data_IF_552326288153
#
_entry.id   IF_552326288153
#
_cell.length_a   1.000
_cell.length_b   1.000
_cell.length_c   1.000
_cell.angle_alpha   90.00
_cell.angle_beta   90.00
_cell.angle_gamma   90.00
#
_symmetry.space_group_name_H-M   'P 1'
#
loop_
_entity.id
_entity.type
_entity.pdbx_description
1 polymer ?
#
# COMPACT_ATOMS: atom_id res chain seq x y z
N UNK A 1 -0.88 -19.26 -25.59
CA UNK A 1 -0.03 -20.20 -26.32
C UNK A 1 1.23 -20.27 -24.87
N UNK A 2 1.48 -20.91 -23.82
CA UNK A 2 1.81 -21.18 -22.53
C UNK A 2 3.48 -21.05 -22.85
N UNK A 3 4.15 -20.00 -22.71
CA UNK A 3 6.09 -20.60 -22.46
C UNK A 3 5.82 -20.67 -21.52
N UNK A 4 6.38 -22.25 -21.13
CA UNK A 4 7.10 -22.87 -20.01
C UNK A 4 8.45 -22.69 -20.49
N UNK A 5 9.55 -22.28 -19.85
CA UNK A 5 10.84 -23.46 -19.62
C UNK A 5 11.78 -22.78 -18.80
N UNK A 6 12.13 -22.44 -17.68
CA UNK A 6 13.34 -22.72 -17.24
C UNK A 6 13.22 -22.67 -15.97
N UNK A 7 13.52 -24.19 -15.31
CA UNK A 7 13.84 -24.23 -13.70
C UNK A 7 14.86 -23.58 -13.74
N UNK A 8 15.34 -22.51 -12.21
CA UNK A 8 16.72 -22.69 -11.75
C UNK A 8 15.98 -22.98 -10.28
N UNK A 9 16.50 -23.87 -9.98
CA UNK A 9 16.05 -24.04 -8.02
C UNK A 9 17.18 -23.67 -7.52
N UNK A 10 16.49 -22.60 -6.84
CA UNK A 10 16.46 -21.93 -5.66
C UNK A 10 16.78 -23.07 -4.46
N UNK A 11 18.22 -22.89 -3.55
CA UNK A 11 18.14 -23.92 -2.65
C UNK A 11 17.84 -22.90 -1.31
N UNK A 12 16.73 -24.05 -0.75
CA UNK A 12 16.08 -23.70 0.82
C UNK A 12 17.05 -23.39 1.73
N UNK A 13 17.19 -21.91 1.94
CA UNK A 13 17.79 -21.45 3.01
C UNK A 13 16.70 -21.71 4.35
N UNK A 14 16.92 -22.17 5.53
CA UNK A 14 16.05 -22.27 6.23
C UNK A 14 15.58 -20.92 6.98
N UNK A 15 14.46 -20.54 6.97
CA UNK A 15 14.02 -19.10 7.83
C UNK A 15 14.19 -19.87 9.03
N UNK A 16 14.99 -19.03 9.55
CA UNK A 16 15.31 -19.14 11.15
C UNK A 16 13.57 -18.37 12.00
N UNK A 17 13.61 -19.08 12.63
CA UNK A 17 12.29 -18.69 13.64
C UNK A 17 12.62 -17.90 14.64
N UNK A 18 13.44 -17.06 14.76
CA UNK A 18 13.61 -15.79 16.12
C UNK A 18 13.80 -14.82 15.62
N UNK A 19 12.89 -14.10 14.49
CA UNK A 19 12.10 -12.57 14.13
C UNK A 19 11.12 -12.41 14.75
N UNK A 20 9.82 -13.13 15.44
CA UNK A 20 8.85 -12.73 15.59
C UNK A 20 8.34 -12.09 16.94
N UNK A 21 9.61 -10.94 17.81
CA UNK A 21 9.36 -10.46 18.67
C UNK A 21 9.86 -8.91 17.97
N UNK A 22 10.00 -8.02 17.11
CA UNK A 22 10.40 -7.13 16.21
C UNK A 22 9.30 -6.40 15.40
N UNK A 23 8.73 -6.90 14.89
CA UNK A 23 7.27 -6.60 14.00
C UNK A 23 6.70 -5.53 14.28
N UNK A 24 6.69 -5.13 15.94
CA UNK A 24 5.36 -4.33 16.53
C UNK A 24 6.42 -2.98 16.83
N UNK A 25 7.50 -2.74 16.11
CA UNK A 25 8.28 -1.38 16.39
C UNK A 25 7.64 -0.09 15.41
N UNK A 26 6.25 -0.26 15.09
CA UNK A 26 5.67 1.04 14.17
C UNK A 26 5.68 2.42 15.54
N UNK A 27 6.87 2.82 14.96
CA UNK A 27 6.36 4.49 15.73
C UNK A 27 5.41 5.06 14.91
N UNK A 28 4.47 5.48 15.88
CA UNK A 28 3.01 5.70 15.21
C UNK A 28 3.68 7.10 14.22
N UNK A 29 2.88 7.03 13.04
CA UNK A 29 2.70 8.54 12.39
C UNK A 29 2.60 9.48 13.13
N UNK A 30 3.84 10.42 12.93
CA UNK A 30 3.59 12.01 13.49
C UNK A 30 1.88 12.51 12.67
N UNK A 31 1.16 12.79 13.55
CA UNK A 31 -0.17 13.50 12.97
C UNK A 31 0.41 14.69 12.47
N UNK A 32 0.12 15.11 10.81
CA UNK A 32 0.81 16.47 10.37
C UNK A 32 0.32 17.09 11.16
N UNK A 33 1.06 18.09 11.74
CA UNK A 33 1.09 19.35 12.39
C UNK A 33 -0.18 20.42 11.60
N UNK A 34 -1.26 20.52 12.18
CA UNK A 34 -2.26 21.26 11.63
C UNK A 34 -1.20 22.81 11.17
N UNK A 35 -1.57 22.95 10.56
CA UNK A 35 -0.54 24.59 9.65
C UNK A 35 -1.36 25.15 10.28
N UNK A 36 -0.84 26.07 11.92
CA UNK A 36 -1.42 27.06 12.12
C UNK A 36 -2.06 28.39 11.38
N UNK A 37 -1.76 28.21 9.68
CA UNK A 37 -2.15 29.34 9.21
C UNK A 37 -1.06 30.31 8.66
N UNK A 38 0.20 29.71 9.20
CA UNK A 38 1.57 31.14 9.08
C UNK A 38 2.24 29.90 7.94
N UNK A 39 1.70 30.89 6.71
CA UNK A 39 2.42 30.31 5.25
C UNK A 39 4.19 29.93 5.04
N UNK A 40 4.45 29.04 6.14
CA UNK A 40 5.75 28.56 5.61
C UNK A 40 6.00 27.12 6.14
N UNK A 41 5.19 26.18 5.18
CA UNK A 41 4.66 25.09 5.66
C UNK A 41 5.93 24.24 5.29
N UNK A 42 6.48 24.10 6.26
CA UNK A 42 7.83 22.84 6.77
C UNK A 42 7.32 22.23 8.09
N UNK A 43 7.44 21.31 8.16
CA UNK A 43 6.97 20.29 8.95
C UNK A 43 7.72 21.24 9.94
N UNK A 44 7.08 21.50 11.38
CA UNK A 44 7.75 21.94 12.62
C UNK A 44 8.81 20.92 13.17
N UNK A 45 9.87 21.14 13.11
CA UNK A 45 10.72 20.07 14.52
C UNK A 45 10.28 20.80 15.41
N UNK A 46 9.28 19.56 16.42
CA UNK A 46 9.40 19.57 17.57
C UNK A 46 10.86 19.39 18.23
N UNK A 47 11.46 20.82 18.18
CA UNK A 47 13.00 20.48 18.92
C UNK A 47 12.54 20.17 20.27
N UNK A 48 11.57 20.11 20.99
CA UNK A 48 11.07 19.78 22.21
C UNK A 48 10.88 18.47 22.97
N UNK A 49 10.92 17.52 22.30
CA UNK A 49 11.06 15.97 22.21
C UNK A 49 12.40 15.27 22.09
N UNK A 50 13.41 15.51 22.11
CA UNK A 50 14.94 15.14 22.30
C UNK A 50 14.59 15.05 23.29
N UNK A 51 14.17 13.94 24.38
CA UNK A 51 14.32 13.41 25.17
C UNK A 51 14.66 11.78 25.10
N UNK A 52 15.14 11.30 26.15
CA UNK A 52 15.23 9.68 25.57
C UNK A 52 14.86 8.72 25.31
N UNK A 53 14.70 8.28 24.02
CA UNK A 53 13.60 7.03 23.73
C UNK A 53 13.08 6.62 24.29
N UNK A 54 11.91 6.98 24.81
CA UNK A 54 11.23 6.28 25.73
C UNK A 54 11.07 4.68 24.92
N UNK A 55 11.36 3.55 25.80
CA UNK A 55 11.24 2.59 25.39
C UNK A 55 9.71 2.04 24.51
N UNK A 56 10.13 1.62 23.42
CA UNK A 56 9.31 1.30 22.33
C UNK A 56 7.85 0.17 23.09
N UNK A 57 8.60 -0.42 24.35
CA UNK A 57 7.38 -1.64 24.86
C UNK A 57 6.29 -1.14 25.22
N UNK A 58 6.36 0.08 25.47
CA UNK A 58 4.95 0.79 26.07
C UNK A 58 3.98 1.53 25.30
N UNK A 59 4.24 1.89 23.79
CA UNK A 59 3.33 2.66 22.47
C UNK A 59 2.43 1.26 22.02
N UNK A 60 1.37 1.84 22.27
CA UNK A 60 -0.03 1.48 22.01
C UNK A 60 -0.47 2.24 20.95
N UNK A 61 -0.04 1.86 19.50
CA UNK A 61 -0.93 2.95 19.12
C UNK A 61 -2.61 2.71 18.73
N UNK A 62 -2.11 4.32 18.89
CA UNK A 62 -3.71 4.62 19.37
C UNK A 62 -3.33 5.73 17.75
N UNK A 63 -4.60 4.96 16.68
CA UNK A 63 -4.90 5.40 15.44
C UNK A 63 -5.31 7.06 15.66
N UNK A 64 -4.11 7.77 14.68
CA UNK A 64 -4.20 9.38 14.92
C UNK A 64 -5.96 9.30 14.54
N UNK A 65 -6.37 10.58 15.39
CA UNK A 65 -7.27 10.72 15.41
C UNK A 65 -7.85 11.52 14.06
N UNK A 66 -7.18 11.68 13.07
CA UNK A 66 -7.19 12.11 11.83
C UNK A 66 -6.12 11.65 11.27
N UNK A 67 -5.75 10.76 10.28
CA UNK A 67 -5.38 10.20 9.00
C UNK A 67 -5.89 11.18 8.05
N UNK A 68 -4.53 12.06 7.39
CA UNK A 68 -4.60 13.39 6.19
C UNK A 68 -5.79 12.57 4.98
N UNK A 69 -6.56 13.72 4.87
CA UNK A 69 -7.52 12.38 3.72
C UNK A 69 -6.41 11.63 2.50
N UNK A 70 -5.47 12.11 2.03
CA UNK A 70 -4.44 12.01 1.36
C UNK A 70 -3.27 11.84 1.54
N UNK A 71 -2.41 10.70 1.47
CA UNK A 71 -0.77 11.05 2.15
C UNK A 71 -0.45 11.87 0.41
N UNK A 72 0.39 12.93 1.29
CA UNK A 72 1.04 13.68 -0.02
C UNK A 72 2.34 13.12 0.02
N UNK A 73 2.94 13.75 -1.43
CA UNK A 73 4.23 13.55 -2.25
C UNK A 73 5.16 14.01 -0.02
N UNK A 74 5.40 13.06 0.37
CA UNK A 74 6.95 13.83 1.65
C UNK A 74 8.06 13.00 1.75
N UNK A 75 9.14 13.86 1.28
CA UNK A 75 10.53 13.43 1.01
C UNK A 75 10.30 11.83 0.38
N UNK A 76 11.64 10.88 0.16
CA UNK A 76 11.53 9.64 -0.59
C UNK A 76 12.49 8.75 0.40
N UNK A 77 11.62 7.74 0.58
CA UNK A 77 12.31 6.56 1.05
C UNK A 77 12.99 5.49 0.55
N UNK A 78 13.82 4.74 0.68
CA UNK A 78 14.00 3.54 -0.22
C UNK A 78 13.17 2.42 -0.02
N UNK A 79 13.19 0.85 -0.79
CA UNK A 79 12.28 0.18 -0.51
C UNK A 79 12.08 -0.61 0.47
N UNK A 80 13.65 -0.46 1.16
CA UNK A 80 13.56 -1.07 2.38
C UNK A 80 12.38 -0.91 3.65
N UNK A 81 11.72 0.20 3.18
CA UNK A 81 10.57 0.70 3.75
C UNK A 81 9.39 -0.08 3.98
N UNK A 82 9.37 -0.89 2.88
CA UNK A 82 8.19 -2.24 2.74
C UNK A 82 8.46 -3.28 3.18
N UNK A 83 9.83 -3.54 3.83
CA UNK A 83 10.58 -4.90 4.37
C UNK A 83 9.61 -5.47 5.55
N UNK A 84 8.74 -4.59 6.04
CA UNK A 84 7.64 -5.15 6.86
C UNK A 84 6.41 -5.14 6.76
N UNK A 85 6.36 -4.83 5.53
CA UNK A 85 4.71 -4.56 4.72
C UNK A 85 4.52 -5.96 4.15
N UNK A 86 2.85 -5.99 3.82
CA UNK A 86 2.14 -6.90 2.98
C UNK A 86 1.32 -5.68 1.84
N UNK A 87 1.32 -6.69 0.53
CA UNK A 87 0.56 -6.31 -0.40
C UNK A 87 -0.57 -6.65 -0.91
N UNK A 88 -1.36 -6.58 -0.88
CA UNK A 88 -3.08 -7.08 -0.55
C UNK A 88 -4.04 -6.81 -2.01
N UNK A 89 -4.36 -7.71 -2.80
CA UNK A 89 -4.41 -7.52 -4.07
C UNK A 89 -5.13 -8.17 -5.40
N UNK A 90 -5.55 -7.58 -6.38
CA UNK A 90 -6.16 -8.31 -7.25
C UNK A 90 -4.63 -8.71 -8.59
N UNK A 91 -5.01 -9.06 -9.77
CA UNK A 91 -4.07 -9.20 -10.72
C UNK A 91 -2.96 -7.96 -10.92
N UNK A 92 -3.36 -6.77 -10.91
CA UNK A 92 -2.32 -5.82 -10.60
C UNK A 92 -0.97 -6.27 -9.69
N UNK A 93 -1.63 -6.67 -7.99
CA UNK A 93 -1.03 -6.53 -7.07
C UNK A 93 -0.18 -8.28 -7.39
N UNK A 94 -0.91 -9.42 -7.81
CA UNK A 94 0.16 -10.37 -8.37
C UNK A 94 1.35 -9.97 -9.12
N UNK A 95 1.21 -9.39 -10.17
CA UNK A 95 2.08 -8.91 -11.14
C UNK A 95 3.61 -8.33 -10.38
N UNK A 96 3.25 -7.82 -8.67
CA UNK A 96 4.85 -7.14 -8.62
C UNK A 96 5.79 -8.30 -8.24
N UNK A 97 4.96 -9.55 -8.14
CA UNK A 97 5.71 -10.94 -7.79
C UNK A 97 6.00 -11.83 -9.04
N UNK A 98 4.92 -11.42 -10.15
CA UNK A 98 5.48 -11.91 -11.34
C UNK A 98 6.32 -11.22 -12.44
N UNK A 99 6.76 -9.57 -12.09
CA UNK A 99 7.64 -9.49 -12.63
C UNK A 99 8.81 -8.97 -11.69
N UNK A 100 8.80 -9.95 -10.80
CA UNK A 100 9.69 -9.63 -10.01
C UNK A 100 10.41 -8.34 -9.15
N UNK A 101 9.34 -7.23 -8.98
CA UNK A 101 9.40 -5.78 -8.39
C UNK A 101 9.89 -5.56 -7.05
N UNK A 102 10.90 -4.75 -7.18
CA UNK A 102 11.53 -4.93 -5.82
C UNK A 102 10.84 -3.93 -4.75
N UNK A 103 10.30 -4.78 -4.06
CA UNK A 103 9.36 -3.95 -2.63
C UNK A 103 9.60 -4.11 -1.49
N UNK A 104 11.27 -4.30 -1.34
CA UNK A 104 11.87 -4.72 -0.09
C UNK A 104 11.88 -5.76 0.34
N UNK A 105 11.32 -6.51 0.13
CA UNK A 105 11.02 -8.33 0.83
C UNK A 105 9.72 -8.67 1.12
N UNK A 106 8.94 -7.07 0.78
CA UNK A 106 7.68 -7.32 1.36
C UNK A 106 7.00 -8.25 0.76
N UNK A 107 5.97 -8.85 2.17
CA UNK A 107 4.46 -10.33 1.93
C UNK A 107 3.98 -9.87 0.58
N UNK A 108 3.71 -10.80 -0.97
CA UNK A 108 3.08 -10.21 -1.67
C UNK A 108 1.57 -11.06 -2.22
N UNK A 109 0.30 -10.71 -1.42
CA UNK A 109 -0.30 -11.50 -1.70
C UNK A 109 -1.59 -10.90 -2.78
N UNK A 110 -1.27 -11.40 -3.83
CA UNK A 110 -2.09 -11.26 -5.03
C UNK A 110 -2.46 -12.21 -5.67
N UNK A 111 -3.97 -12.15 -5.94
CA UNK A 111 -5.04 -13.32 -6.13
C UNK A 111 -5.68 -12.65 -7.42
N UNK A 112 -5.49 -13.43 -9.00
CA UNK A 112 -6.03 -12.90 -9.90
C UNK A 112 -7.84 -12.94 -9.68
N UNK A 113 -8.11 -11.90 -10.53
CA UNK A 113 -9.82 -11.85 -10.72
C UNK A 113 -10.40 -11.40 -9.06
N UNK A 114 -9.33 -11.69 -8.15
CA UNK A 114 -10.16 -11.32 -7.00
C UNK A 114 -10.76 -9.87 -6.76
N UNK A 115 -12.21 -10.05 -5.70
CA UNK A 115 -12.66 -8.88 -5.61
C UNK A 115 -13.02 -8.67 -4.20
N UNK A 116 -13.31 -7.73 -3.08
CA UNK A 116 -13.21 -7.30 -2.01
C UNK A 116 -14.56 -8.18 -1.11
N UNK A 117 -15.40 -8.96 -2.12
CA UNK A 117 -16.38 -9.90 -1.53
C UNK A 117 -15.88 -11.45 -1.51
N UNK A 118 -14.89 -11.41 -1.95
CA UNK A 118 -14.07 -13.05 -2.13
C UNK A 118 -13.40 -13.11 -0.45
N UNK A 119 -12.60 -12.02 -0.74
CA UNK A 119 -11.52 -11.90 0.71
C UNK A 119 -12.47 -11.97 1.80
N UNK A 120 -13.16 -11.33 2.07
CA UNK A 120 -14.69 -10.50 3.02
C UNK A 120 -15.41 -12.20 3.39
N UNK A 121 -15.89 -13.38 2.57
CA UNK A 121 -16.01 -14.28 2.27
C UNK A 121 -15.00 -15.51 2.68
N UNK A 122 -13.96 -15.07 3.16
CA UNK A 122 -12.66 -16.20 3.29
C UNK A 122 -12.52 -17.08 2.24
N UNK A 123 -12.87 -16.65 0.97
CA UNK A 123 -12.46 -17.40 -0.39
C UNK A 123 -11.74 -18.23 -0.19
N UNK A 124 -10.94 -19.33 -0.32
CA UNK A 124 -9.34 -19.67 -0.60
C UNK A 124 -9.29 -19.33 -2.18
N UNK A 125 -7.95 -19.09 -2.39
CA UNK A 125 -7.78 -18.15 -3.67
C UNK A 125 -6.35 -18.45 -3.54
N UNK A 126 -6.08 -19.12 -5.15
CA UNK A 126 -4.40 -19.24 -5.60
C UNK A 126 -3.76 -17.83 -5.18
N UNK A 127 -3.08 -17.65 -4.49
CA UNK A 127 -1.77 -16.78 -4.72
C UNK A 127 -1.15 -16.72 -5.93
N UNK A 128 -0.43 -16.10 -6.72
CA UNK A 128 -0.15 -16.10 -8.46
C UNK A 128 1.54 -16.36 -7.85
N UNK A 129 2.45 -16.29 -6.79
CA UNK A 129 3.68 -16.54 -6.66
C UNK A 129 4.21 -17.35 -5.78
N UNK A 130 3.23 -18.58 -5.17
CA UNK A 130 3.41 -19.84 -4.56
C UNK A 130 2.47 -21.04 -5.35
N UNK A 131 3.16 -22.22 -4.82
CA UNK A 131 2.60 -23.45 -5.19
C UNK A 131 1.56 -23.95 -5.40
N UNK A 132 0.87 -23.58 -6.25
CA UNK A 132 -0.85 -23.67 -6.90
C UNK A 132 -1.28 -23.73 -5.03
N UNK A 133 -1.00 -23.87 -4.21
CA UNK A 133 -1.71 -23.89 -2.97
C UNK A 133 -3.22 -22.65 -2.90
N UNK A 134 -4.02 -23.35 -2.83
CA UNK A 134 -5.02 -22.06 -1.88
C UNK A 134 -5.25 -21.57 -0.74
N UNK A 135 -5.06 -20.12 -0.83
CA UNK A 135 -4.98 -19.73 0.42
C UNK A 135 -5.94 -18.65 1.16
N UNK A 136 -6.43 -18.75 2.00
CA UNK A 136 -7.63 -17.71 2.36
C UNK A 136 -6.89 -16.01 3.29
N UNK A 137 -6.67 -15.45 2.71
CA UNK A 137 -5.70 -14.34 2.73
C UNK A 137 -5.77 -13.14 3.91
N UNK A 138 -6.98 -13.16 4.23
CA UNK A 138 -6.84 -12.82 6.00
C UNK A 138 -6.46 -13.58 6.53
N UNK A 139 -6.44 -15.09 6.65
CA UNK A 139 -5.52 -15.97 8.01
C UNK A 139 -4.08 -15.80 7.62
N UNK A 140 -3.80 -15.60 6.24
CA UNK A 140 -2.24 -15.44 6.17
C UNK A 140 -2.18 -13.79 6.84
N UNK A 141 -2.83 -12.60 6.73
CA UNK A 141 -2.62 -11.59 7.16
C UNK A 141 -2.67 -12.10 8.98
N UNK A 142 -3.25 -12.71 9.55
CA UNK A 142 -3.63 -13.09 10.89
C UNK A 142 -2.32 -13.42 11.35
N UNK A 143 -1.37 -14.73 10.95
CA UNK A 143 -0.64 -15.10 11.13
C UNK A 143 0.71 -14.08 10.88
N UNK A 144 0.94 -13.45 9.69
CA UNK A 144 2.18 -13.07 9.80
C UNK A 144 1.83 -11.29 10.10
N UNK A 145 1.18 -10.87 10.51
CA UNK A 145 0.77 -9.72 11.10
C UNK A 145 1.64 -7.97 10.67
N UNK A 146 1.81 -8.00 9.89
CA UNK A 146 2.99 -6.91 9.10
C UNK A 146 2.19 -5.88 9.23
N UNK A 147 3.52 -5.22 9.35
CA UNK A 147 3.42 -3.71 10.01
C UNK A 147 3.03 -2.61 9.14
N UNK A 148 3.07 -3.12 7.84
CA UNK A 148 1.82 -2.14 6.35
C UNK A 148 0.95 -2.87 5.68
N UNK A 149 0.45 -2.77 5.62
CA UNK A 149 -1.07 -3.12 4.27
C UNK A 149 -0.92 -2.06 3.29
N UNK A 150 -0.53 -2.95 2.24
CA UNK A 150 -1.11 -1.94 0.97
C UNK A 150 -2.11 -2.86 0.41
N UNK A 151 -3.38 -1.77 -0.05
CA UNK A 151 -4.68 -2.71 -0.54
C UNK A 151 -4.74 -2.45 -1.40
N UNK A 152 -4.71 -2.66 -2.87
CA UNK A 152 -5.13 -2.59 -3.98
C UNK A 152 -6.44 -3.27 -4.81
N UNK A 153 -7.47 -3.44 -4.36
CA UNK A 153 -8.44 -3.88 -5.01
C UNK A 153 -10.00 -3.00 -5.49
N UNK A 154 -10.14 -3.97 -6.27
CA UNK A 154 -11.86 -3.18 -6.88
C UNK A 154 -11.97 -3.27 -8.56
N UNK A 155 -11.03 -3.27 -9.16
CA UNK A 155 -10.88 -3.25 -10.53
C UNK A 155 -12.30 -4.38 -11.06
N UNK A 156 -11.67 -5.63 -10.28
CA UNK A 156 -12.71 -6.55 -10.92
C UNK A 156 -13.88 -6.92 -10.74
N UNK A 157 -14.21 -6.05 -9.36
CA UNK A 157 -15.84 -5.77 -9.08
C UNK A 157 -16.57 -4.71 -9.80
N UNK A 158 -15.73 -3.55 -10.70
CA UNK A 158 -16.18 -2.80 -11.25
C UNK A 158 -16.59 -3.12 -12.50
N UNK A 159 -15.46 -4.03 -12.93
CA UNK A 159 -15.60 -4.28 -14.39
C UNK A 159 -16.79 -4.34 -15.16
N UNK A 160 -17.95 -5.07 -14.90
CA UNK A 160 -19.36 -5.09 -15.32
C UNK A 160 -20.22 -3.56 -14.85
N UNK A 161 -20.74 -3.52 -15.54
CA UNK A 161 -22.24 -2.12 -15.11
C UNK A 161 -23.02 -2.54 -13.66
N UNK A 162 -23.01 -2.06 -13.26
CA UNK A 162 -24.19 -1.70 -11.77
C UNK A 162 -23.37 -1.96 -11.05
N UNK A 163 -24.56 -2.57 -9.35
CA UNK A 163 -24.49 -2.91 -8.44
C UNK A 163 -23.02 -1.76 -7.76
N UNK A 164 -23.06 -0.87 -7.90
CA UNK A 164 -21.94 0.16 -6.79
C UNK A 164 -22.19 -0.30 -5.23
N UNK A 165 -23.63 0.32 -5.06
CA UNK A 165 -23.83 -0.17 -3.52
C UNK A 165 -23.87 -1.50 -3.03
N UNK A 166 -23.82 -2.44 -3.88
CA UNK A 166 -22.76 -4.14 -3.19
C UNK A 166 -21.54 -3.82 -3.38
N UNK A 167 -20.93 -3.57 -4.56
CA UNK A 167 -19.40 -3.48 -4.21
C UNK A 167 -19.15 -2.31 -2.83
N UNK A 168 -19.90 -1.13 -2.18
CA UNK A 168 -19.45 -0.57 -1.49
C UNK A 168 -19.32 -0.99 -0.18
N UNK A 169 -20.72 -1.80 0.09
CA UNK A 169 -20.97 -2.51 1.51
C UNK A 169 -19.93 -3.60 1.48
N UNK A 170 -19.55 -4.55 0.22
CA UNK A 170 -18.08 -5.27 0.36
C UNK A 170 -17.14 -4.81 0.73
N UNK A 171 -16.77 -3.79 0.27
CA UNK A 171 -15.17 -2.86 0.04
C UNK A 171 -15.38 -2.82 1.75
N UNK A 172 -16.80 -2.10 2.23
CA UNK A 172 -16.73 -1.22 3.87
C UNK A 172 -16.53 -2.67 4.77
N UNK A 173 -16.78 -3.43 4.25
CA UNK A 173 -16.70 -4.61 5.41
C UNK A 173 -15.19 -5.39 5.33
N UNK A 174 -14.82 -5.25 3.90
CA UNK A 174 -13.42 -5.57 3.96
C UNK A 174 -12.21 -5.14 4.54
N UNK A 175 -12.39 -3.46 4.87
CA UNK A 175 -11.86 -2.78 6.20
C UNK A 175 -12.20 -2.62 7.15
N UNK A 176 -13.56 -3.14 7.33
CA UNK A 176 -13.96 -3.60 8.80
C UNK A 176 -12.56 -4.85 9.28
N UNK A 177 -12.97 -5.89 8.31
CA UNK A 177 -12.07 -7.14 8.65
C UNK A 177 -10.71 -6.89 8.99
N UNK A 178 -9.68 -5.97 7.80
CA UNK A 178 -8.81 -5.58 7.67
C UNK A 178 -8.20 -5.16 8.96
N UNK A 179 -8.72 -4.12 9.56
CA UNK A 179 -9.10 -3.14 10.60
C UNK A 179 -8.94 -3.81 12.01
N UNK A 180 -9.73 -5.23 12.04
CA UNK A 180 -9.66 -6.20 13.30
C UNK A 180 -8.48 -7.10 13.18
N UNK A 181 -8.07 -7.93 11.54
CA UNK A 181 -6.97 -8.32 11.81
C UNK A 181 -6.30 -8.27 11.83
N UNK A 182 -5.42 -6.91 11.92
CA UNK A 182 -4.46 -6.67 11.32
C UNK A 182 -4.15 -4.38 12.52
N UNK A 183 -5.01 -5.25 14.19
CA UNK A 183 -4.92 -4.21 15.09
C UNK A 183 -4.15 -2.99 14.97
N UNK A 184 -2.90 -3.57 15.00
CA UNK A 184 -1.35 -2.54 14.78
C UNK A 184 -0.66 -2.26 13.89
N UNK A 185 -1.35 -2.71 12.54
CA UNK A 185 -0.91 -2.34 11.35
C UNK A 185 -0.97 -0.63 10.94
N UNK A 186 -0.31 -0.38 10.46
CA UNK A 186 -0.34 0.75 8.89
C UNK A 186 -1.38 0.16 8.11
N UNK A 187 -2.34 0.85 7.46
CA UNK A 187 -3.25 0.32 6.60
C UNK A 187 -3.27 1.45 5.50
N UNK A 188 -2.49 1.12 4.62
CA UNK A 188 -3.19 2.17 3.36
C UNK A 188 -3.71 2.11 2.01
N UNK A 189 -4.58 2.30 1.49
CA UNK A 189 -5.66 2.20 0.72
C UNK A 189 -5.33 2.43 -0.72
N UNK A 190 -5.29 2.18 -1.48
CA UNK A 190 -4.51 3.18 -2.69
C UNK A 190 -6.29 3.52 -4.10
N UNK A 191 -6.35 4.01 -4.38
CA UNK A 191 -7.11 4.06 -5.55
C UNK A 191 -7.26 3.01 -6.56
N UNK A 192 -8.26 2.59 -7.07
CA UNK A 192 -8.34 1.75 -8.09
C UNK A 192 -8.30 2.68 -8.93
N UNK A 193 -7.16 2.02 -10.15
CA UNK A 193 -6.73 2.86 -11.21
C UNK A 193 -8.13 2.79 -12.34
N UNK A 194 -7.62 4.03 -13.25
CA UNK A 194 -8.51 4.17 -14.71
C UNK A 194 -7.49 3.20 -15.30
N UNK A 195 -8.38 2.91 -16.42
CA UNK A 195 -7.93 2.08 -17.82
C UNK A 195 -7.91 2.91 -19.20
N UNK A 196 -7.46 2.16 -20.04
CA UNK A 196 -7.37 2.60 -21.09
C UNK A 196 -8.64 2.44 -21.91
N UNK A 197 -9.04 2.98 -22.76
CA UNK A 197 -10.40 3.37 -23.61
C UNK A 197 -10.56 2.35 -24.02
N UNK A 198 -9.88 1.52 -25.30
CA UNK A 198 -9.90 -0.08 -25.39
C UNK A 198 -10.17 -1.02 -24.64
N UNK A 199 -10.19 -0.86 -23.22
CA UNK A 199 -10.46 -2.10 -22.36
C UNK A 199 -12.00 -2.02 -21.70
N UNK A 200 -12.36 -0.74 -22.17
CA UNK A 200 -13.83 -0.91 -21.59
C UNK A 200 -14.93 -1.41 -22.88
N UNK A 201 -14.43 -1.62 -23.83
CA UNK A 201 -15.07 -3.20 -24.95
C UNK A 201 -15.19 -4.07 -23.38
N UNK A 202 -13.90 -4.87 -22.83
CA UNK A 202 -14.40 -6.14 -22.21
C UNK A 202 -15.17 -5.48 -20.52
N UNK A 203 -14.40 -4.20 -20.23
CA UNK A 203 -14.30 -4.16 -18.98
C UNK A 203 -15.02 -2.76 -19.43
N UNK A 204 -16.71 -2.38 -19.26
CA UNK A 204 -17.39 -1.07 -19.30
C UNK A 204 -17.96 -0.67 -18.46
N UNK A 205 -17.35 -1.28 -17.17
CA UNK A 205 -17.93 -0.33 -15.95
C UNK A 205 -16.84 0.41 -15.21
N UNK A 206 -15.80 -0.17 -15.81
CA UNK A 206 -14.48 0.73 -15.49
C UNK A 206 -14.08 2.44 -16.02
N UNK A 207 -15.52 3.00 -16.72
CA UNK A 207 -14.81 4.14 -16.93
C UNK A 207 -14.42 5.49 -16.01
N UNK A 208 -13.83 6.57 -16.43
CA UNK A 208 -13.10 7.91 -15.65
C UNK A 208 -13.82 7.73 -14.22
N UNK A 209 -15.20 8.16 -14.74
CA UNK A 209 -15.94 8.85 -14.28
C UNK A 209 -16.69 8.05 -12.62
N UNK A 210 -16.85 6.59 -13.15
CA UNK A 210 -17.27 5.55 -11.99
C UNK A 210 -16.07 5.42 -10.97
N UNK A 211 -14.77 4.73 -11.69
CA UNK A 211 -13.89 4.42 -11.05
C UNK A 211 -13.68 6.13 -10.03
N UNK A 212 -13.86 7.06 -10.42
CA UNK A 212 -13.43 8.38 -9.76
C UNK A 212 -14.50 8.76 -8.33
N UNK A 213 -15.94 7.87 -9.04
CA UNK A 213 -17.13 8.30 -8.11
C UNK A 213 -16.50 7.18 -6.88
N UNK A 214 -16.15 6.38 -7.62
CA UNK A 214 -16.08 5.19 -6.16
C UNK A 214 -14.71 5.15 -5.47
N UNK A 215 -13.72 5.66 -5.83
CA UNK A 215 -12.52 6.13 -5.25
C UNK A 215 -13.00 7.21 -4.20
N UNK A 216 -13.86 7.92 -4.46
CA UNK A 216 -14.16 9.43 -3.68
C UNK A 216 -14.92 8.15 -2.58
N UNK A 217 -15.83 7.83 -2.80
CA UNK A 217 -16.23 6.89 -1.27
C UNK A 217 -15.41 6.30 -0.64
N UNK A 218 -14.67 5.51 -1.35
CA UNK A 218 -13.65 4.44 -0.71
C UNK A 218 -12.44 5.66 0.40
N UNK A 219 -12.15 6.69 0.00
CA UNK A 219 -11.56 7.89 0.29
C UNK A 219 -12.21 7.92 1.70
N UNK A 220 -13.59 8.26 1.91
CA UNK A 220 -14.23 8.39 2.84
C UNK A 220 -14.27 7.65 3.93
N UNK A 221 -14.59 6.40 3.34
CA UNK A 221 -14.47 5.27 4.23
C UNK A 221 -13.31 5.14 4.60
N UNK A 222 -12.14 5.20 4.36
CA UNK A 222 -10.34 5.10 4.92
C UNK A 222 -10.32 6.37 5.81
N UNK A 223 -10.88 7.89 5.54
CA UNK A 223 -11.10 8.44 6.39
C UNK A 223 -12.00 8.44 8.24
N UNK A 224 -12.86 7.87 7.78
CA UNK A 224 -13.66 7.36 8.71
C UNK A 224 -12.94 6.55 9.78
N UNK A 225 -12.34 5.65 9.11
CA UNK A 225 -11.47 4.58 9.69
C UNK A 225 -10.20 4.52 9.83
N UNK A 226 -9.74 6.10 10.11
CA UNK A 226 -8.00 6.45 10.20
C UNK A 226 -7.39 5.90 9.29
N UNK A 227 -7.64 4.91 7.98
CA UNK A 227 -6.55 4.33 7.38
C UNK A 227 -5.74 5.37 6.43
N UNK A 228 -4.66 5.24 5.73
CA UNK A 228 -4.24 5.96 4.94
C UNK A 228 -4.54 5.71 3.16
N UNK A 229 -4.97 7.09 2.86
CA UNK A 229 -5.48 6.17 1.74
C UNK A 229 -4.16 7.06 0.70
N UNK A 230 -4.48 6.56 -0.54
CA UNK A 230 -3.14 6.60 -1.66
C UNK A 230 -4.08 6.82 -3.00
N UNK A 231 -3.54 8.16 -3.97
CA UNK A 231 -4.64 8.27 -4.95
C UNK A 231 -3.32 8.15 -5.91
N UNK A 232 -3.62 6.93 -5.96
CA UNK A 232 -2.37 6.36 -7.46
C UNK A 232 -3.43 7.02 -8.74
N UNK A 233 -4.02 7.32 -8.96
CA UNK A 233 -4.76 8.21 -10.29
C UNK A 233 -4.01 9.44 -10.16
N UNK A 234 -3.44 10.38 -9.65
CA UNK A 234 -2.58 10.87 -9.80
C UNK A 234 -1.16 10.84 -10.71
N UNK A 235 -1.06 9.54 -10.34
CA UNK A 235 0.39 8.94 -10.90
C UNK A 235 0.25 8.44 -12.61
N UNK A 236 -0.71 8.08 -12.45
CA UNK A 236 -1.03 7.03 -13.47
C UNK A 236 -2.19 7.75 -14.67
N UNK A 237 -3.09 8.62 -14.39
CA UNK A 237 -4.03 9.31 -15.10
C UNK A 237 -3.40 10.29 -16.26
N UNK A 238 -3.72 9.78 -17.34
CA UNK A 238 -2.90 10.94 -18.38
C UNK A 238 -3.85 12.13 -18.65
N UNK A 239 -3.98 13.23 -19.53
CA UNK A 239 -4.45 14.25 -19.72
C UNK A 239 -5.93 13.72 -20.23
N UNK A 240 -5.84 12.57 -20.87
CA UNK A 240 -7.08 12.41 -21.77
C UNK A 240 -8.24 11.79 -20.44
N UNK A 241 -7.48 11.54 -19.35
CA UNK A 241 -8.36 11.18 -18.45
C UNK A 241 -8.04 9.26 -17.87
N UNK A 242 -7.39 8.72 -18.65
CA UNK A 242 -6.92 7.22 -18.77
C UNK A 242 -5.94 6.70 -18.06
N UNK A 243 -5.70 5.26 -18.06
CA UNK A 243 -4.22 5.10 -17.69
C UNK A 243 -3.69 5.55 -18.64
N UNK A 244 -2.28 5.80 -18.52
CA UNK A 244 -1.17 6.57 -19.02
C UNK A 244 -0.83 5.55 -19.62
N UNK A 245 -0.51 5.44 -21.33
CA UNK A 245 -0.18 4.18 -22.31
C UNK A 245 1.20 3.39 -22.24
N UNK A 246 2.18 4.60 -21.85
CA UNK A 246 3.14 4.07 -21.30
C UNK A 246 3.14 2.69 -20.33
N UNK A 247 2.24 2.84 -19.50
CA UNK A 247 2.08 1.90 -18.10
C UNK A 247 1.10 0.81 -18.40
N UNK A 248 0.30 0.86 -19.29
CA UNK A 248 -0.70 -0.19 -19.83
C UNK A 248 -0.15 -1.03 -20.74
N UNK A 249 -0.43 -2.49 -20.45
CA UNK A 249 -0.06 -3.46 -20.96
C UNK A 249 -1.16 -3.37 -22.41
N UNK A 250 -1.30 -4.25 -23.25
CA UNK A 250 -2.15 -4.37 -24.36
C UNK A 250 -3.83 -4.34 -24.03
N UNK A 251 -3.95 -5.28 -23.28
CA UNK A 251 -5.35 -5.22 -22.94
C UNK A 251 -5.93 -3.86 -22.32
N UNK A 252 -5.14 -2.85 -21.96
CA UNK A 252 -5.55 -1.62 -21.45
C UNK A 252 -5.57 -1.59 -19.89
N UNK A 253 -5.52 -2.60 -19.04
CA UNK A 253 -6.00 -2.88 -17.60
C UNK A 253 -4.48 -2.90 -16.54
N UNK A 254 -3.80 -4.31 -17.37
CA UNK A 254 -2.66 -4.55 -16.82
C UNK A 254 -1.26 -3.61 -16.69
N UNK A 255 -0.63 -3.66 -16.03
CA UNK A 255 0.27 -2.75 -15.82
C UNK A 255 1.94 -3.30 -16.70
N UNK A 256 2.63 -2.59 -17.34
CA UNK A 256 3.91 -2.59 -17.97
C UNK A 256 4.67 -2.70 -16.64
N UNK A 257 6.56 -3.21 -16.92
CA UNK A 257 7.39 -3.00 -16.13
C UNK A 257 7.68 -1.64 -15.87
N UNK A 258 7.75 -1.07 -16.74
CA UNK A 258 7.77 0.55 -16.40
C UNK A 258 6.47 1.05 -15.19
N UNK A 259 5.16 0.57 -15.92
CA UNK A 259 3.93 1.15 -14.97
C UNK A 259 4.28 0.58 -13.72
N UNK A 260 4.75 -0.35 -13.52
CA UNK A 260 5.18 -1.03 -11.74
C UNK A 260 6.22 -0.59 -10.86
N UNK A 261 7.93 -0.05 -11.83
CA UNK A 261 8.36 0.42 -11.24
C UNK A 261 7.81 2.15 -11.10
N UNK A 262 7.08 2.92 -11.95
CA UNK A 262 6.11 4.30 -11.11
C UNK A 262 5.32 3.50 -9.99
N UNK A 263 4.64 2.55 -10.17
CA UNK A 263 4.16 2.62 -8.95
C UNK A 263 5.14 2.51 -7.43
N UNK A 264 6.10 1.43 -7.51
CA UNK A 264 7.05 1.42 -6.72
C UNK A 264 7.59 2.86 -6.15
N UNK A 265 8.05 3.96 -7.03
CA UNK A 265 8.46 5.62 -7.05
C UNK A 265 7.21 6.39 -6.64
N UNK A 266 5.74 5.95 -6.61
CA UNK A 266 5.09 6.76 -6.50
C UNK A 266 5.04 6.48 -4.58
N UNK A 267 5.12 5.07 -4.39
CA UNK A 267 5.06 4.62 -3.01
C UNK A 267 5.85 5.04 -2.26
N UNK A 268 7.60 5.28 -2.89
CA UNK A 268 8.22 5.77 -2.11
C UNK A 268 8.33 7.20 -1.57
N UNK A 269 7.43 7.99 -2.24
CA UNK A 269 7.39 9.77 -1.89
C UNK A 269 6.03 9.48 -1.26
N UNK A 270 5.19 8.79 -0.96
CA UNK A 270 4.08 9.21 -0.59
C UNK A 270 3.92 8.06 1.01
N UNK A 271 4.45 8.26 1.93
CA UNK A 271 4.64 7.65 3.11
C UNK A 271 4.40 8.48 4.41
N UNK A 272 3.40 8.52 5.26
CA UNK A 272 3.45 9.52 6.20
C UNK A 272 4.59 10.07 7.14
N UNK A 273 4.97 11.16 7.23
CA UNK A 273 6.34 11.95 7.61
C UNK A 273 6.92 10.81 9.39
N UNK A 274 7.61 10.29 9.57
CA UNK A 274 8.24 10.28 10.59
C UNK A 274 10.14 10.29 10.54
N UNK A 275 10.48 10.62 12.00
CA UNK A 275 12.09 10.99 11.73
C UNK A 275 12.86 9.79 11.46
N UNK A 276 12.47 8.47 11.79
CA UNK A 276 12.84 7.67 11.30
C UNK A 276 12.89 6.00 10.25
N UNK A 277 12.31 6.94 9.48
CA UNK A 277 12.07 6.65 8.08
C UNK A 277 13.22 6.44 7.14
N UNK A 278 13.23 5.49 6.38
CA UNK A 278 14.61 5.30 5.67
C UNK A 278 15.10 6.20 4.62
N UNK A 279 14.66 7.11 4.49
CA UNK A 279 14.34 8.56 3.67
C UNK A 279 16.06 8.34 3.03
N UNK A 280 16.02 8.28 1.69
CA UNK A 280 16.93 8.63 0.87
C UNK A 280 17.99 10.04 1.01
N UNK A 281 19.05 9.53 0.70
CA UNK A 281 20.23 10.82 0.48
C UNK A 281 19.96 11.83 -0.78
N UNK A 282 19.94 12.74 -0.22
CA UNK A 282 19.54 13.94 -1.18
C UNK A 282 17.78 14.47 -1.00
N UNK A 283 16.74 13.68 -0.09
CA UNK A 283 15.39 13.74 0.39
C UNK A 283 15.44 15.11 1.31
N UNK A 284 14.47 15.67 1.47
CA UNK A 284 14.34 16.62 2.09
C UNK A 284 14.49 16.32 3.87
N UNK A 285 14.08 15.30 4.04
CA UNK A 285 13.94 14.72 5.17
C UNK A 285 15.37 13.77 5.70
N UNK A 286 16.29 13.28 4.88
CA UNK A 286 17.27 12.44 4.79
C UNK A 286 18.29 13.43 6.60
N UNK A 287 18.79 12.61 7.29
CA UNK A 287 19.84 12.79 8.20
C UNK A 287 20.86 11.15 7.47
N UNK A 288 21.86 12.40 8.46
CA UNK A 288 23.19 11.39 7.63
C UNK A 288 23.39 10.42 8.89
N UNK A 289 24.26 9.26 9.05
CA UNK A 289 24.42 8.61 10.29
C UNK A 289 24.70 9.45 11.31
N UNK A 290 25.91 10.42 10.35
CA UNK A 290 26.52 11.28 12.06
C UNK A 290 25.53 11.74 12.64
N UNK A 291 24.68 12.71 11.85
CA UNK A 291 23.68 13.49 12.37
C UNK A 291 22.70 13.16 13.46
N UNK A 292 22.10 11.33 13.00
CA UNK A 292 21.22 10.93 13.69
C UNK A 292 22.33 10.14 15.17
N UNK A 293 23.30 10.07 15.07
CA UNK A 293 24.16 9.58 16.13
C UNK A 293 24.23 11.17 17.13
N UNK A 294 24.53 11.99 16.77
CA UNK A 294 24.75 13.14 17.04
C UNK A 294 23.42 13.79 18.13
N UNK A 295 22.66 13.34 17.00
CA UNK A 295 20.95 14.06 17.75
C UNK A 295 20.62 13.06 19.21
N UNK A 296 20.93 11.47 18.79
CA UNK A 296 20.76 10.65 19.60
C UNK A 296 21.68 10.76 21.42
N UNK A 297 23.08 11.49 21.02
CA UNK A 297 24.04 11.46 21.96
C UNK A 297 23.59 13.16 22.71
N UNK A 298 22.23 13.87 22.25
CA UNK A 298 21.72 15.11 22.70
C UNK A 298 20.93 14.70 24.08
N UNK A 299 21.42 15.41 25.31
CA UNK A 299 20.78 15.03 26.53
C UNK A 299 19.36 15.34 26.30
#
# INVERSE_FOLDING_TARGET
MCIRDSNKAVENVPVGTEQTAQAGRLVAPVPYADSDGSGNGGPSIDRGTIGPVQQAETYTYTAAPQAPDMVPEFGRVSTDWFSDAAFLGDSLTAGIAYYDINVGGALVLGYEGTSPNQIVNRTALKNTNEDDAEQVPLDILAEQQPAKLYLLIGTNALAGLGNDEGFLAYYGKLLDELQSTLPNSMIFVQSILNVRPEALDQAPGLTPERVGSMNDKIKEMCKERGFYYLNLTEAFTGEDGYLTADYAQNDGIHLTVAGYSHWVDYLCTHVPYNKNNPYQQGSTYYLSDELRQLIADLP
#
